data_IF_897506682523
#
_entry.id   IF_897506682523
#
_cell.length_a   1.000
_cell.length_b   1.000
_cell.length_c   1.000
_cell.angle_alpha   90.00
_cell.angle_beta   90.00
_cell.angle_gamma   90.00
#
_symmetry.space_group_name_H-M   'P 1'
#
loop_
_entity.id
_entity.type
_entity.pdbx_description
1 polymer ?
#
# COMPACT_ATOMS: atom_id res chain seq x y z
N UNK A 1 9.68 12.78 4.00
CA UNK A 1 10.02 11.93 5.61
C UNK A 1 9.97 10.49 5.03
N UNK A 2 10.37 9.49 5.76
CA UNK A 2 10.59 7.87 5.66
C UNK A 2 10.00 7.73 6.90
N UNK A 3 8.80 6.57 7.56
CA UNK A 3 8.96 6.68 8.18
C UNK A 3 8.41 4.97 8.24
N UNK A 4 9.69 4.46 8.90
CA UNK A 4 10.03 2.57 8.89
C UNK A 4 11.15 2.40 8.37
N UNK A 5 11.56 1.44 7.81
CA UNK A 5 12.58 0.52 6.39
C UNK A 5 12.63 0.17 5.49
N UNK A 6 12.38 0.87 4.41
CA UNK A 6 12.45 0.90 2.95
C UNK A 6 12.60 -1.07 2.56
N UNK A 7 13.37 -1.31 3.18
CA UNK A 7 14.15 -2.90 2.97
C UNK A 7 12.99 -4.08 3.74
N UNK A 8 12.14 -2.78 4.10
CA UNK A 8 11.24 -4.09 5.13
C UNK A 8 9.92 -3.64 5.01
N UNK A 9 9.69 -2.48 5.78
CA UNK A 9 8.24 -1.47 5.52
C UNK A 9 8.57 -0.28 6.02
N UNK A 10 8.01 0.78 5.08
CA UNK A 10 7.93 1.83 4.91
C UNK A 10 6.97 2.64 4.75
N UNK A 11 6.66 3.64 5.03
CA UNK A 11 6.14 4.97 4.25
C UNK A 11 6.63 6.36 3.92
N UNK A 12 6.80 6.46 2.84
CA UNK A 12 7.33 7.93 2.40
C UNK A 12 6.40 8.90 1.83
N UNK A 13 6.26 10.18 2.81
CA UNK A 13 5.61 11.35 2.02
C UNK A 13 6.39 12.67 2.44
N UNK A 14 5.88 13.57 2.24
CA UNK A 14 5.69 14.54 2.46
C UNK A 14 4.13 15.95 2.01
N UNK A 15 4.09 16.67 3.22
CA UNK A 15 3.72 17.99 3.12
C UNK A 15 3.53 18.63 1.72
N UNK A 16 2.79 19.30 1.39
CA UNK A 16 2.53 20.40 -0.22
C UNK A 16 2.43 21.60 0.59
N UNK A 17 3.94 22.15 0.50
CA UNK A 17 3.59 23.48 0.90
C UNK A 17 2.49 24.38 0.89
N UNK A 18 1.76 24.72 -0.02
CA UNK A 18 0.90 25.30 -0.69
C UNK A 18 -0.55 25.08 -0.63
N UNK A 19 -0.65 23.74 0.24
CA UNK A 19 -2.24 22.99 0.16
C UNK A 19 -2.17 23.51 1.43
N UNK A 20 -3.74 23.07 2.11
CA UNK A 20 -4.36 22.07 3.33
C UNK A 20 -3.24 21.23 3.72
N UNK A 21 -3.12 21.42 5.10
CA UNK A 21 -1.65 20.67 5.79
C UNK A 21 -1.93 19.40 6.04
N UNK A 22 -3.44 18.76 4.94
CA UNK A 22 -3.71 17.05 5.45
C UNK A 22 -2.94 16.89 3.30
N UNK A 23 -2.90 17.73 2.92
CA UNK A 23 -2.43 17.19 1.34
C UNK A 23 -1.02 17.39 0.91
N UNK A 24 -0.32 16.12 0.19
CA UNK A 24 0.37 15.79 -0.04
C UNK A 24 1.19 14.87 -1.35
N UNK A 25 2.71 14.38 -0.78
CA UNK A 25 2.97 13.04 -1.59
C UNK A 25 2.64 11.97 -0.92
N UNK A 26 3.15 10.62 -1.33
CA UNK A 26 3.52 9.62 -0.84
C UNK A 26 3.67 8.43 -1.42
N UNK A 27 4.31 7.41 -0.97
CA UNK A 27 4.11 5.78 -1.62
C UNK A 27 4.55 5.27 -0.55
N UNK A 28 3.61 3.69 -0.30
CA UNK A 28 4.08 2.79 0.38
C UNK A 28 5.23 1.38 -0.26
N UNK A 29 6.45 1.60 1.19
CA UNK A 29 7.92 0.93 0.38
C UNK A 29 7.41 -0.67 1.20
N UNK A 30 7.81 -1.59 0.27
CA UNK A 30 7.44 -3.08 0.71
C UNK A 30 9.02 -3.97 0.09
N UNK A 31 9.71 -4.47 1.14
CA UNK A 31 10.83 -5.24 0.85
C UNK A 31 11.75 -4.33 -0.09
N UNK A 32 11.83 -3.31 -0.36
CA UNK A 32 12.53 -2.16 -1.55
C UNK A 32 11.85 -2.16 -2.66
N UNK A 33 10.71 -2.18 -2.83
CA UNK A 33 9.58 -1.83 -3.61
C UNK A 33 8.55 -1.30 -3.21
N UNK A 34 8.28 -0.48 -4.02
CA UNK A 34 6.95 0.90 -4.09
C UNK A 34 5.44 0.26 -3.97
N UNK A 35 4.53 1.09 -3.43
CA UNK A 35 3.08 1.09 -3.82
C UNK A 35 2.88 2.52 -4.11
N UNK A 36 2.36 2.79 -5.34
CA UNK A 36 1.78 4.55 -5.56
C UNK A 36 3.01 5.36 -5.84
N UNK A 37 3.00 7.05 -5.86
CA UNK A 37 3.83 7.83 -6.51
C UNK A 37 4.12 8.62 -5.99
N UNK A 38 5.49 9.38 -5.53
CA UNK A 38 5.94 10.10 -5.24
C UNK A 38 5.00 11.83 -5.90
N UNK A 39 4.34 11.59 -7.11
CA UNK A 39 4.30 12.62 -7.88
C UNK A 39 2.71 13.35 -7.48
N UNK A 40 1.78 11.93 -7.66
CA UNK A 40 0.41 12.25 -7.20
C UNK A 40 0.15 13.17 -5.99
N UNK A 41 -1.13 14.34 -5.88
CA UNK A 41 -1.00 15.14 -5.01
C UNK A 41 -2.53 14.51 -3.83
N UNK A 42 -2.17 13.44 -3.09
CA UNK A 42 -3.12 13.14 -1.99
C UNK A 42 -3.50 13.80 -1.03
N UNK A 43 -4.86 13.56 -0.52
CA UNK A 43 -4.97 13.47 0.62
C UNK A 43 -4.68 12.79 1.66
N UNK A 44 -3.45 12.91 2.47
CA UNK A 44 -2.83 11.78 3.02
C UNK A 44 -3.04 10.99 4.13
N UNK A 45 -4.16 11.87 4.88
CA UNK A 45 -5.20 10.60 6.16
C UNK A 45 -6.19 9.90 5.38
N UNK A 46 -7.04 10.75 4.33
CA UNK A 46 -8.07 9.72 3.54
C UNK A 46 -7.32 8.84 2.90
N UNK A 47 -6.37 9.08 2.08
CA UNK A 47 -5.62 8.26 1.23
C UNK A 47 -4.59 7.38 1.62
N UNK A 48 -3.79 8.00 1.80
CA UNK A 48 -2.37 7.22 2.61
C UNK A 48 -2.62 6.64 3.92
N UNK A 49 -3.13 6.83 4.75
CA UNK A 49 -3.55 6.39 5.74
C UNK A 49 -4.38 5.12 5.78
N UNK A 50 -5.41 5.75 5.33
CA UNK A 50 -6.36 4.51 5.14
C UNK A 50 -5.62 3.65 4.71
N UNK A 51 -5.10 3.71 3.58
CA UNK A 51 -4.66 2.54 2.42
C UNK A 51 -3.87 1.29 3.78
N UNK A 52 -2.61 2.08 4.29
CA UNK A 52 -2.62 1.51 5.27
C UNK A 52 -3.40 0.11 6.14
N UNK A 53 -4.50 0.73 7.03
CA UNK A 53 -5.73 0.38 7.58
C UNK A 53 -6.03 -0.74 6.57
N UNK A 54 -6.06 -0.12 5.55
CA UNK A 54 -6.96 -1.43 4.59
C UNK A 54 -5.56 -2.79 4.36
N UNK A 55 -4.35 -2.67 4.43
CA UNK A 55 -4.02 -3.86 4.40
C UNK A 55 -3.57 -4.79 5.85
N UNK A 56 -4.48 -4.34 6.51
CA UNK A 56 -5.26 -5.02 7.97
C UNK A 56 -6.54 -6.12 7.36
N UNK A 57 -6.06 -6.83 6.28
CA UNK A 57 -7.50 -7.88 5.66
C UNK A 57 -7.76 -9.08 6.27
N UNK A 58 -8.63 -9.92 6.73
CA UNK A 58 -8.61 -10.98 7.15
C UNK A 58 -7.39 -12.28 6.49
N UNK A 59 -7.68 -13.44 7.21
CA UNK A 59 -6.70 -14.28 6.84
C UNK A 59 -7.10 -14.63 5.38
N UNK A 60 -6.59 -15.61 4.65
CA UNK A 60 -6.88 -16.23 3.14
C UNK A 60 -6.89 -17.56 3.60
N UNK A 61 -7.86 -18.32 3.72
CA UNK A 61 -7.98 -19.70 4.36
C UNK A 61 -7.82 -20.39 2.92
N UNK A 62 -7.93 -20.11 1.68
CA UNK A 62 -8.62 -20.97 0.39
C UNK A 62 -7.13 -21.45 -0.45
N UNK A 63 -6.93 -22.68 -0.44
CA UNK A 63 -6.27 -23.67 -0.87
C UNK A 63 -5.28 -23.24 -2.09
N UNK A 64 -4.26 -21.88 -0.91
CA UNK A 64 -3.63 -21.20 -2.22
C UNK A 64 -2.28 -21.35 -1.74
N UNK A 65 -1.57 -22.46 -0.74
CA UNK A 65 -0.53 -22.78 -0.55
C UNK A 65 0.13 -23.15 -1.96
N UNK A 66 -0.82 -23.93 -3.03
CA UNK A 66 -0.39 -24.31 -4.22
C UNK A 66 -0.02 -23.40 -5.53
N UNK A 67 -0.84 -22.34 -5.18
CA UNK A 67 -0.59 -21.31 -6.10
C UNK A 67 0.32 -20.41 -6.32
N UNK A 68 1.24 -20.29 -7.11
CA UNK A 68 2.32 -19.20 -7.62
C UNK A 68 1.52 -17.62 -7.51
N UNK A 69 2.26 -16.88 -7.25
CA UNK A 69 1.95 -15.39 -7.36
C UNK A 69 0.87 -14.91 -8.25
N UNK A 70 1.54 -15.03 -10.09
CA UNK A 70 0.42 -14.85 -10.85
C UNK A 70 -0.93 -15.69 -10.53
N UNK A 71 -0.92 -16.95 -10.61
CA UNK A 71 -2.51 -17.30 -10.18
C UNK A 71 -3.23 -17.39 -9.46
N UNK A 72 -2.13 -17.12 -7.74
CA UNK A 72 -2.87 -16.32 -7.08
C UNK A 72 -3.60 -14.90 -7.25
N UNK A 73 -2.78 -14.00 -8.21
CA UNK A 73 -3.39 -12.30 -8.28
C UNK A 73 -4.93 -12.57 -9.54
N UNK A 74 -4.62 -13.65 -10.15
CA UNK A 74 -5.61 -13.68 -11.45
C UNK A 74 -6.90 -14.50 -10.56
N UNK A 75 -6.52 -15.46 -9.03
CA UNK A 75 -7.51 -15.80 -8.64
C UNK A 75 -8.70 -14.97 -8.23
N UNK A 76 -7.98 -14.34 -7.29
CA UNK A 76 -8.04 -13.13 -6.80
C UNK A 76 -9.16 -12.34 -7.21
N UNK A 77 -8.47 -11.87 -8.41
CA UNK A 77 -9.26 -10.88 -9.49
C UNK A 77 -10.32 -11.42 -9.93
N UNK A 78 -10.45 -12.21 -10.48
CA UNK A 78 -11.37 -13.38 -11.02
C UNK A 78 -12.51 -13.41 -10.23
N UNK A 79 -12.48 -13.82 -9.16
CA UNK A 79 -13.42 -14.03 -8.00
C UNK A 79 -13.91 -12.63 -7.21
N UNK A 80 -13.26 -11.52 -7.82
CA UNK A 80 -14.28 -10.12 -6.89
C UNK A 80 -13.87 -10.32 -5.31
N UNK A 81 -12.65 -10.68 -5.33
CA UNK A 81 -12.41 -10.81 -3.56
C UNK A 81 -12.21 -9.65 -3.04
N UNK A 82 -13.65 -9.07 -3.03
CA UNK A 82 -13.27 -7.45 -2.29
C UNK A 82 -13.02 -7.40 -0.68
N UNK A 83 -12.78 -8.81 -0.28
CA UNK A 83 -12.58 -8.64 1.57
C UNK A 83 -10.59 -8.81 1.04
N UNK A 84 -10.63 -9.35 0.37
CA UNK A 84 -8.97 -9.38 -0.01
C UNK A 84 -8.36 -8.36 -0.77
N UNK A 85 -9.27 -7.31 -1.35
CA UNK A 85 -9.12 -6.11 -2.30
C UNK A 85 -8.45 -4.76 -1.31
N UNK A 86 -7.69 -4.11 -1.76
CA UNK A 86 -6.97 -2.81 -0.95
C UNK A 86 -7.91 -2.05 -2.19
N UNK A 87 -8.88 -1.30 -1.76
CA UNK A 87 -9.83 -0.86 -2.22
C UNK A 87 -9.70 0.95 -2.17
N UNK A 88 -10.35 1.86 -2.53
CA UNK A 88 -10.89 3.22 -1.79
C UNK A 88 -9.83 4.26 -1.87
N UNK A 89 -8.13 4.02 -2.91
CA UNK A 89 -8.01 5.31 -2.68
C UNK A 89 -7.30 5.75 -3.98
N UNK A 90 -7.53 7.08 -4.51
CA UNK A 90 -6.77 7.73 -5.55
C UNK A 90 -5.46 7.40 -5.45
N UNK A 91 -4.60 7.61 -4.80
CA UNK A 91 -3.65 7.47 -4.29
C UNK A 91 -2.95 5.45 -5.03
N UNK A 92 -4.06 5.06 -5.03
CA UNK A 92 -3.28 3.39 -5.64
C UNK A 92 -4.18 3.13 -7.02
N UNK A 93 -5.05 3.88 -7.42
CA UNK A 93 -6.04 3.75 -9.00
C UNK A 93 -5.06 3.36 -10.49
N UNK A 94 -4.07 3.44 -10.48
CA UNK A 94 -3.27 2.74 -11.36
C UNK A 94 -2.89 1.54 -10.76
N UNK A 95 -2.72 1.11 -9.44
CA UNK A 95 -2.54 -0.63 -8.78
C UNK A 95 -3.90 -1.61 -8.80
N UNK A 96 -3.84 -2.97 -9.08
CA UNK A 96 -4.65 -3.98 -8.31
C UNK A 96 -3.97 -4.42 -7.33
N UNK A 97 -4.37 -4.56 -5.93
CA UNK A 97 -3.79 -4.63 -4.93
C UNK A 97 -4.88 -5.58 -3.97
N UNK A 98 -4.34 -6.84 -3.42
CA UNK A 98 -4.60 -7.52 -2.61
C UNK A 98 -3.57 -7.62 -1.15
N UNK A 99 -4.40 -7.51 -0.16
CA UNK A 99 -4.07 -8.14 1.19
C UNK A 99 -4.40 -8.95 1.77
N UNK A 100 -3.44 -9.86 2.43
CA UNK A 100 -4.71 -10.85 3.63
C UNK A 100 -3.43 -11.29 4.50
N UNK A 101 -3.97 -11.71 5.37
CA UNK A 101 -3.08 -12.17 6.50
C UNK A 101 -2.64 -13.59 6.60
N UNK A 102 -0.95 -14.49 6.70
CA UNK A 102 -1.23 -16.01 6.81
C UNK A 102 0.07 -15.85 7.94
N UNK A 103 -0.27 -16.71 9.17
CA UNK A 103 0.33 -16.57 10.33
C UNK A 103 0.70 -15.76 11.13
N UNK A 104 1.86 -14.42 11.28
CA UNK A 104 1.83 -13.27 11.67
C UNK A 104 2.91 -12.11 10.42
N UNK A 105 2.07 -12.58 9.28
CA UNK A 105 2.31 -11.99 8.36
C UNK A 105 1.18 -10.92 7.59
N UNK A 106 1.53 -10.09 6.93
CA UNK A 106 0.95 -9.39 6.10
C UNK A 106 1.46 -9.80 4.60
N UNK A 107 0.58 -10.39 3.84
CA UNK A 107 1.46 -10.45 2.50
C UNK A 107 0.60 -9.46 1.63
N UNK A 108 1.52 -8.78 0.89
CA UNK A 108 0.79 -7.98 -0.49
C UNK A 108 0.70 -8.61 -1.59
N UNK A 109 0.09 -8.45 -2.60
CA UNK A 109 -0.08 -8.86 -3.91
C UNK A 109 -0.76 -7.70 -4.60
N UNK A 110 0.31 -7.63 -5.41
CA UNK A 110 -0.04 -6.32 -6.79
C UNK A 110 0.45 -6.33 -8.00
N UNK A 111 -0.21 -5.09 -8.75
CA UNK A 111 -0.13 -5.31 -9.80
C UNK A 111 -0.33 -3.92 -10.39
N UNK A 112 0.86 -3.25 -11.06
CA UNK A 112 0.78 -1.65 -12.11
C UNK A 112 -0.35 -2.26 -13.23
N UNK A 113 -1.69 -1.88 -13.15
CA UNK A 113 -2.51 -2.18 -14.44
C UNK A 113 -2.49 -1.19 -16.06
N UNK A 114 -1.95 0.25 -15.13
CA UNK A 114 -2.63 1.44 -15.99
C UNK A 114 -1.52 1.68 -16.56
N UNK A 115 -1.04 2.25 -17.65
CA UNK A 115 0.22 2.93 -18.13
C UNK A 115 -0.02 4.42 -17.24
N UNK A 116 1.13 4.69 -16.46
CA UNK A 116 1.05 6.00 -15.40
C UNK A 116 2.02 7.08 -16.17
N UNK A 117 1.14 8.49 -15.95
CA UNK A 117 1.97 9.74 -16.20
C UNK A 117 2.93 9.87 -15.28
N UNK A 118 3.30 9.37 -14.37
CA UNK A 118 3.86 9.40 -13.39
C UNK A 118 5.32 8.94 -13.70
N UNK A 119 6.35 9.80 -13.57
CA UNK A 119 7.78 9.54 -13.92
C UNK A 119 8.40 7.95 -13.59
N UNK A 120 8.06 8.04 -12.03
CA UNK A 120 8.65 7.14 -11.12
C UNK A 120 7.68 5.89 -11.30
N UNK A 121 6.62 6.11 -11.99
CA UNK A 121 5.69 4.82 -12.32
C UNK A 121 5.95 4.14 -14.28
N UNK A 122 6.68 5.56 -14.77
CA UNK A 122 7.23 4.84 -16.60
C UNK A 122 7.65 3.79 -16.56
N UNK A 123 8.94 3.35 -15.78
CA UNK A 123 9.47 1.93 -15.19
C UNK A 123 9.46 1.32 -14.57
N UNK A 124 8.28 1.34 -13.92
CA UNK A 124 7.59 0.01 -12.85
C UNK A 124 7.63 -1.44 -13.57
N UNK A 125 7.39 -2.12 -12.73
CA UNK A 125 7.32 -3.40 -13.55
C UNK A 125 5.66 -3.76 -13.70
N UNK A 126 5.78 -4.32 -14.66
CA UNK A 126 4.08 -4.57 -14.92
C UNK A 126 4.00 -6.18 -14.98
N UNK A 127 4.88 -7.02 -14.13
CA UNK A 127 4.46 -8.18 -13.42
C UNK A 127 3.77 -7.90 -12.21
N UNK A 128 3.10 -8.72 -11.52
CA UNK A 128 2.94 -9.44 -10.62
C UNK A 128 3.79 -9.40 -9.49
N UNK A 129 3.86 -8.61 -8.43
CA UNK A 129 4.61 -8.52 -7.55
C UNK A 129 3.83 -9.04 -5.98
N UNK A 130 4.98 -9.80 -5.15
CA UNK A 130 4.16 -10.25 -3.74
C UNK A 130 5.30 -10.29 -3.15
N UNK A 131 4.94 -9.78 -1.81
CA UNK A 131 5.64 -9.56 -0.87
C UNK A 131 5.12 -9.74 0.52
N UNK A 132 5.98 -10.05 1.78
CA UNK A 132 5.55 -10.27 2.83
C UNK A 132 6.20 -9.84 3.90
N UNK A 133 5.43 -9.16 5.19
CA UNK A 133 6.48 -8.08 6.06
C UNK A 133 5.69 -9.24 7.30
N UNK A 134 5.93 -8.85 8.52
CA UNK A 134 5.54 -9.08 10.22
C UNK A 134 4.40 -7.93 10.04
N UNK A 135 3.00 -8.54 10.75
CA UNK A 135 1.49 -7.85 10.57
C UNK A 135 2.64 -6.51 12.15
N UNK A 136 2.78 -6.91 13.07
CA UNK A 136 3.62 -5.93 13.63
C UNK A 136 4.11 -5.03 13.11
N UNK A 137 5.14 -5.01 12.79
CA UNK A 137 6.26 -3.99 12.00
C UNK A 137 5.08 -3.13 11.08
N UNK A 138 3.90 -3.52 10.14
CA UNK A 138 2.83 -3.05 9.65
C UNK A 138 2.26 -1.94 10.58
N UNK A 139 1.66 -2.70 11.58
CA UNK A 139 1.32 -1.83 12.81
C UNK A 139 1.78 -0.53 13.22
N UNK A 140 3.38 -0.92 13.82
CA UNK A 140 4.01 -0.10 14.37
C UNK A 140 4.28 1.10 13.19
N UNK A 141 4.38 1.00 12.22
CA UNK A 141 4.65 2.22 11.04
C UNK A 141 3.66 2.66 10.86
N UNK A 142 2.22 2.24 10.85
CA UNK A 142 0.63 2.69 10.69
C UNK A 142 0.86 3.44 11.99
N UNK A 143 1.31 3.06 13.54
CA UNK A 143 0.67 4.22 14.36
C UNK A 143 2.14 5.33 14.94
N UNK A 144 3.29 5.52 13.98
CA UNK A 144 4.22 6.63 13.57
C UNK A 144 4.09 7.16 12.28
N UNK A 145 2.89 6.82 11.61
CA UNK A 145 2.50 7.89 10.87
C UNK A 145 1.27 8.78 11.11
N UNK A 146 0.58 8.36 12.10
CA UNK A 146 -0.71 8.90 12.65
C UNK A 146 0.05 9.66 13.79
N UNK A 147 0.80 9.43 14.27
CA UNK A 147 1.37 10.25 15.06
C UNK A 147 2.16 11.51 14.55
N UNK A 148 3.11 11.26 13.34
CA UNK A 148 3.39 12.31 13.14
C UNK A 148 1.96 13.33 12.22
N UNK A 149 1.07 12.73 11.55
CA UNK A 149 -0.09 13.48 10.95
C UNK A 149 -0.73 14.18 12.28
N UNK A 150 -0.86 13.88 13.54
CA UNK A 150 -0.62 14.54 14.50
C UNK A 150 -0.45 15.70 14.97
N UNK A 151 0.84 15.27 14.83
CA UNK A 151 2.00 16.56 15.14
C UNK A 151 2.07 17.15 14.57
N UNK A 152 1.90 17.05 13.30
CA UNK A 152 1.30 17.62 11.58
C UNK A 152 -0.18 18.85 12.05
N UNK A 153 -1.23 18.48 13.07
CA UNK A 153 -2.46 18.98 12.87
C UNK A 153 -3.36 18.48 12.25
N UNK A 154 -3.43 17.21 11.14
CA UNK A 154 -3.80 16.41 10.85
C UNK A 154 -4.83 15.99 11.96
N UNK A 155 -6.01 16.03 11.80
CA UNK A 155 -7.22 15.19 12.24
C UNK A 155 -7.20 13.71 12.20
N UNK A 156 -6.84 12.69 12.65
CA UNK A 156 -6.83 11.29 12.49
C UNK A 156 -7.80 10.30 12.92
#
# INVERSE_FOLDING_TARGET
>A
MIIGDINNFAVEFSFAENYPKEMGFGKIWVRGKFIGTSEDLIYLNGYLLRTLYEFKKPILNNGIAELNKNQLFERLKKSEDWVHRVSSTTFIDDFVIFSYQRENRTYLLWKLEQDSFFNDLKSYSKEVQQESVETKVVEEVIKKVEAEFKNAGIIV
#
